data_IF_819166290204
#
_entry.id   IF_819166290204
#
_cell.length_a   1.000
_cell.length_b   1.000
_cell.length_c   1.000
_cell.angle_alpha   90.00
_cell.angle_beta   90.00
_cell.angle_gamma   90.00
#
_symmetry.space_group_name_H-M   'P 1'
#
loop_
_entity.id
_entity.type
_entity.pdbx_description
1 polymer ?
#
# COMPACT_ATOMS: atom_id res chain seq x y z
N UNK A 1 30.01 15.84 -5.70
CA UNK A 1 29.97 14.42 -4.80
C UNK A 1 29.06 13.94 -5.50
N UNK A 2 29.54 12.09 -5.21
CA UNK A 2 28.82 11.37 -5.26
C UNK A 2 27.83 11.15 -4.43
N UNK A 3 26.69 11.45 -4.12
CA UNK A 3 25.32 11.22 -2.85
C UNK A 3 25.70 9.78 -2.62
N UNK A 4 25.90 9.17 -1.32
CA UNK A 4 26.09 8.19 -0.84
C UNK A 4 24.39 7.72 -0.88
N UNK A 5 24.36 6.22 -1.30
CA UNK A 5 22.90 5.66 -1.24
C UNK A 5 22.97 5.10 0.47
N UNK A 6 21.21 4.93 0.50
CA UNK A 6 20.58 4.68 2.00
C UNK A 6 19.45 3.70 1.02
N UNK A 7 19.29 2.65 1.92
CA UNK A 7 17.84 1.62 1.33
C UNK A 7 17.26 1.23 2.98
N UNK A 8 16.13 1.91 2.78
CA UNK A 8 15.23 1.58 4.09
C UNK A 8 14.16 0.95 3.96
N UNK A 9 14.29 -0.39 4.58
CA UNK A 9 13.42 -1.05 4.56
C UNK A 9 12.40 -1.04 5.73
N UNK A 10 10.93 -0.46 5.35
CA UNK A 10 9.74 -0.61 6.57
C UNK A 10 8.67 -1.09 6.30
N UNK A 11 7.99 -1.68 7.19
CA UNK A 11 7.18 -2.51 7.74
C UNK A 11 5.83 -1.90 8.52
N UNK A 12 5.03 -2.78 8.34
CA UNK A 12 3.28 -1.94 9.41
C UNK A 12 3.73 -0.83 10.54
N UNK A 13 4.54 -1.35 11.65
CA UNK A 13 5.09 -0.89 12.28
C UNK A 13 5.64 0.96 12.15
N UNK A 14 6.09 1.24 11.12
CA UNK A 14 6.29 2.88 10.98
C UNK A 14 5.03 3.28 11.07
N UNK A 15 3.81 3.08 10.12
CA UNK A 15 2.72 3.32 10.04
C UNK A 15 1.61 3.53 11.37
N UNK A 16 2.10 2.31 12.50
CA UNK A 16 1.55 2.34 13.39
C UNK A 16 0.76 3.92 14.20
N UNK A 17 1.75 4.74 14.42
CA UNK A 17 1.61 5.93 15.03
C UNK A 17 0.95 7.07 14.30
N UNK A 18 0.87 6.33 12.88
CA UNK A 18 -0.19 7.46 12.20
C UNK A 18 -1.74 6.95 12.55
N UNK A 19 -2.02 5.77 13.43
CA UNK A 19 -3.28 5.38 13.39
C UNK A 19 -3.39 4.14 12.41
N UNK A 20 -2.49 3.71 11.35
CA UNK A 20 -2.70 2.53 10.77
C UNK A 20 -2.58 1.28 11.27
N UNK A 21 -3.92 0.83 11.27
CA UNK A 21 -3.38 -0.96 11.87
C UNK A 21 -2.69 -1.50 11.11
N UNK A 22 -1.85 -2.63 12.41
CA UNK A 22 -0.57 -3.41 11.82
C UNK A 22 -1.69 -4.77 11.93
N UNK A 23 -0.94 -5.92 11.04
CA UNK A 23 -1.25 -7.49 11.15
C UNK A 23 -1.42 -7.95 12.35
N UNK A 24 -0.99 -7.05 13.55
CA UNK A 24 -0.49 -8.01 15.02
C UNK A 24 -1.82 -7.14 16.03
N UNK A 25 -2.92 -6.84 15.84
CA UNK A 25 -3.73 -7.32 16.70
C UNK A 25 -3.70 -8.32 17.25
N UNK A 26 -4.21 -8.10 18.86
CA UNK A 26 -3.92 -9.47 19.62
C UNK A 26 -4.11 -11.03 19.20
N UNK A 27 -5.22 -11.27 17.79
CA UNK A 27 -4.94 -12.55 17.27
C UNK A 27 -5.47 -13.41 16.20
N UNK A 28 -4.41 -12.27 15.28
CA UNK A 28 -3.89 -12.62 14.37
C UNK A 28 -4.72 -12.01 13.01
N UNK A 29 -5.65 -11.42 13.49
CA UNK A 29 -6.58 -10.77 12.71
C UNK A 29 -6.26 -9.53 11.86
N UNK A 30 -6.62 -8.78 10.76
CA UNK A 30 -6.48 -7.74 10.03
C UNK A 30 -7.82 -7.02 10.03
N UNK A 31 -8.24 -5.89 11.07
CA UNK A 31 -9.19 -5.33 11.19
C UNK A 31 -10.60 -6.18 11.48
N UNK A 32 -10.42 -6.91 12.32
CA UNK A 32 -11.49 -8.43 12.47
C UNK A 32 -11.79 -9.26 11.34
N UNK A 33 -10.87 -9.34 10.47
CA UNK A 33 -11.10 -10.36 9.18
C UNK A 33 -9.84 -11.65 9.38
N UNK A 34 -9.63 -12.28 9.06
CA UNK A 34 -8.74 -13.56 8.74
C UNK A 34 -7.80 -12.92 7.93
N UNK A 35 -6.32 -12.94 7.74
CA UNK A 35 -5.63 -12.69 6.95
C UNK A 35 -5.80 -13.25 5.42
N UNK A 36 -5.71 -14.46 5.56
CA UNK A 36 -6.29 -15.28 4.82
C UNK A 36 -7.27 -15.12 3.69
N UNK A 37 -8.22 -14.46 4.26
CA UNK A 37 -9.89 -14.09 3.07
C UNK A 37 -9.83 -12.82 2.87
N UNK A 38 -8.55 -11.94 3.20
CA UNK A 38 -8.70 -10.55 2.90
C UNK A 38 -7.27 -10.25 1.91
N UNK A 39 -6.48 -11.01 2.33
CA UNK A 39 -4.98 -10.63 1.74
C UNK A 39 -4.51 -12.00 0.91
N UNK A 40 -5.14 -12.96 0.41
CA UNK A 40 -4.82 -14.28 -0.62
C UNK A 40 -4.99 -14.39 -1.72
N UNK A 41 -4.99 -14.49 -2.42
CA UNK A 41 -5.59 -15.48 -4.06
C UNK A 41 -6.51 -15.68 -3.64
N UNK A 42 -6.38 -16.72 -3.13
CA UNK A 42 -7.67 -17.85 -2.83
C UNK A 42 -9.06 -17.26 -1.96
N UNK A 43 -8.54 -15.87 -1.00
CA UNK A 43 -9.70 -15.14 -0.48
C UNK A 43 -10.25 -14.39 -1.82
N UNK A 44 -9.21 -13.62 -2.44
CA UNK A 44 -10.20 -12.94 -3.54
C UNK A 44 -11.07 -14.17 -4.34
N UNK A 45 -10.35 -15.53 -4.93
CA UNK A 45 -11.27 -16.08 -5.63
C UNK A 45 -12.46 -16.80 -4.78
N UNK A 46 -12.19 -16.70 -3.87
CA UNK A 46 -13.86 -17.28 -2.77
C UNK A 46 -14.88 -16.14 -2.73
N UNK A 47 -14.48 -14.58 -2.21
CA UNK A 47 -15.25 -13.96 -1.84
C UNK A 47 -14.55 -12.43 -1.92
N UNK A 48 -14.88 -12.34 -3.85
CA UNK A 48 -14.08 -11.02 -4.22
C UNK A 48 -14.72 -9.98 -3.54
N UNK A 49 -16.24 -9.82 -3.40
CA UNK A 49 -17.03 -8.63 -2.78
C UNK A 49 -16.62 -8.13 -1.54
N UNK A 50 -16.00 -8.91 -0.70
CA UNK A 50 -15.84 -8.67 0.70
C UNK A 50 -14.23 -8.56 0.94
N UNK A 51 -13.30 -9.02 -0.53
CA UNK A 51 -12.13 -8.53 -0.68
C UNK A 51 -12.12 -6.71 -0.90
N UNK A 52 -12.52 -6.42 -1.37
CA UNK A 52 -12.91 -5.05 -2.04
C UNK A 52 -13.99 -4.26 -1.16
N UNK A 53 -14.84 -4.73 -0.06
CA UNK A 53 -15.35 -4.09 0.86
C UNK A 53 -14.35 -3.62 1.95
N UNK A 54 -13.51 -4.81 2.34
CA UNK A 54 -12.13 -4.72 2.66
C UNK A 54 -10.81 -3.49 2.76
N UNK A 55 -10.57 -3.41 1.26
CA UNK A 55 -9.72 -2.19 1.03
C UNK A 55 -10.55 -1.10 0.38
N UNK A 56 -11.54 -1.15 0.42
CA UNK A 56 -12.41 0.32 0.46
C UNK A 56 -13.10 0.83 1.56
N UNK A 57 -12.96 -0.03 2.90
CA UNK A 57 -12.75 0.37 4.28
C UNK A 57 -10.92 1.23 4.38
N UNK A 58 -10.16 0.81 3.82
CA UNK A 58 -8.73 1.11 4.22
C UNK A 58 -8.84 2.25 3.61
N UNK A 59 -8.89 2.66 2.21
CA UNK A 59 -8.99 3.17 1.49
C UNK A 59 -9.29 4.78 2.09
N UNK A 60 -10.30 4.33 2.74
CA UNK A 60 -11.08 5.42 3.23
C UNK A 60 -10.58 5.93 5.00
N UNK A 61 -10.01 5.22 5.28
CA UNK A 61 -9.09 5.55 6.71
C UNK A 61 -7.90 5.85 6.07
N UNK A 62 -7.23 5.65 5.09
CA UNK A 62 -6.27 6.75 4.26
C UNK A 62 -6.19 8.30 4.37
N UNK A 63 -7.85 8.26 4.04
CA UNK A 63 -8.24 9.94 4.39
C UNK A 63 -7.95 10.83 5.39
N UNK A 64 -8.08 9.85 6.35
CA UNK A 64 -8.03 10.21 8.01
C UNK A 64 -6.55 10.78 9.02
N UNK A 65 -5.77 9.54 8.09
CA UNK A 65 -4.39 8.86 8.53
C UNK A 65 -3.31 10.65 7.84
N UNK A 66 -2.36 10.86 8.46
CA UNK A 66 -1.42 11.32 8.03
C UNK A 66 -0.26 11.06 8.39
N UNK A 67 1.43 11.38 7.40
CA UNK A 67 2.58 10.87 8.00
C UNK A 67 2.59 11.31 9.29
N UNK A 68 3.67 10.82 9.84
CA UNK A 68 4.52 10.73 11.58
C UNK A 68 5.74 10.96 11.12
N UNK A 69 6.49 11.81 12.36
CA UNK A 69 7.50 12.09 12.32
C UNK A 69 8.64 10.75 11.66
N UNK A 70 8.45 9.65 11.55
CA UNK A 70 9.47 8.56 11.03
C UNK A 70 9.38 8.74 9.46
N UNK A 71 7.99 8.79 9.03
CA UNK A 71 8.28 8.99 7.52
C UNK A 71 8.64 10.27 6.99
N UNK A 72 8.74 11.71 7.80
CA UNK A 72 9.14 12.45 7.16
C UNK A 72 10.56 12.53 7.70
N UNK A 73 11.14 12.12 8.52
CA UNK A 73 12.34 11.64 9.06
C UNK A 73 13.15 10.85 7.68
N UNK A 74 12.58 10.30 7.16
CA UNK A 74 12.73 8.82 6.26
C UNK A 74 13.39 10.02 4.48
N UNK A 75 11.84 10.99 4.68
CA UNK A 75 11.74 11.89 3.54
C UNK A 75 12.96 12.88 3.36
N UNK A 76 13.27 13.56 4.41
CA UNK A 76 14.67 14.57 4.90
C UNK A 76 15.65 14.41 4.56
N UNK A 77 16.06 12.34 4.69
CA UNK A 77 17.65 12.00 4.36
C UNK A 77 18.26 12.37 2.62
N UNK A 78 16.70 12.57 2.07
CA UNK A 78 17.28 12.94 0.54
C UNK A 78 17.75 14.40 0.24
N UNK A 79 17.75 15.04 1.86
CA UNK A 79 18.65 16.28 1.24
C UNK A 79 20.03 15.71 1.03
N UNK A 80 20.42 15.11 1.69
CA UNK A 80 21.95 14.83 1.58
C UNK A 80 22.15 13.64 1.38
N UNK A 81 21.36 12.42 1.01
CA UNK A 81 21.81 10.90 0.47
C UNK A 81 20.80 10.73 -0.67
N UNK A 82 20.62 9.99 -1.19
CA UNK A 82 19.55 9.18 -2.52
C UNK A 82 19.21 7.95 -1.82
N UNK A 83 18.12 8.44 -1.36
CA UNK A 83 16.92 7.28 -0.50
C UNK A 83 16.19 6.23 -1.47
N UNK A 84 16.34 5.12 -0.88
CA UNK A 84 14.94 4.07 -1.93
C UNK A 84 14.39 3.24 -0.57
N UNK A 85 13.54 3.83 -0.44
CA UNK A 85 12.28 3.48 0.55
C UNK A 85 11.90 1.62 -0.21
N UNK A 86 12.22 0.71 0.55
CA UNK A 86 10.83 -0.43 0.06
C UNK A 86 10.63 -0.66 1.36
N UNK A 87 8.91 -0.23 0.88
CA UNK A 87 8.31 -1.13 2.27
C UNK A 87 7.55 -1.96 1.86
N UNK A 88 6.74 -3.10 2.94
CA UNK A 88 5.87 -3.93 3.30
C UNK A 88 4.49 -3.23 2.91
N UNK A 89 4.32 -1.94 3.20
CA UNK A 89 3.01 -1.49 3.54
C UNK A 89 2.23 -1.21 2.32
N UNK A 90 1.24 -1.01 2.70
CA UNK A 90 0.20 -0.78 0.94
C UNK A 90 -0.49 0.64 1.39
N UNK A 91 0.04 1.03 2.01
CA UNK A 91 -0.15 2.51 2.30
C UNK A 91 0.48 4.02 1.64
N UNK A 92 0.07 4.92 1.68
CA UNK A 92 0.72 5.83 0.78
C UNK A 92 1.72 7.02 1.19
N UNK A 93 1.84 6.94 3.07
CA UNK A 93 2.63 7.63 3.54
C UNK A 93 3.73 8.35 3.48
N UNK A 94 4.84 6.99 2.92
CA UNK A 94 6.25 7.36 2.79
C UNK A 94 6.28 8.71 1.26
N UNK A 95 4.83 7.85 0.60
CA UNK A 95 4.88 9.36 -0.77
C UNK A 95 4.09 10.48 -0.10
N UNK A 96 3.46 10.86 0.82
CA UNK A 96 2.60 12.13 1.23
C UNK A 96 3.74 12.70 2.60
N UNK A 97 4.54 12.06 2.83
CA UNK A 97 5.76 12.84 3.50
C UNK A 97 6.97 13.18 2.55
N UNK A 98 6.71 13.06 1.30
CA UNK A 98 7.77 13.06 0.46
C UNK A 98 8.92 12.65 -0.36
N UNK A 99 8.97 11.45 0.09
CA UNK A 99 9.57 9.95 -0.08
C UNK A 99 9.38 10.35 -2.11
N UNK A 100 10.99 9.50 -2.73
CA UNK A 100 10.22 10.01 -3.94
C UNK A 100 10.76 8.87 -4.86
N UNK A 101 11.36 7.79 -4.20
CA UNK A 101 12.30 6.48 -4.34
C UNK A 101 11.59 5.26 -3.43
N UNK A 102 10.12 4.70 -4.27
CA UNK A 102 9.73 3.73 -2.85
C UNK A 102 9.09 2.62 -3.91
N UNK A 103 9.15 1.83 -3.41
CA UNK A 103 9.20 0.63 -3.77
C UNK A 103 8.46 -0.37 -2.94
N UNK A 104 6.79 -0.73 -2.97
CA UNK A 104 5.76 -1.04 -2.36
C UNK A 104 6.08 -2.85 -2.58
N UNK A 105 6.46 -3.77 -1.99
CA UNK A 105 6.54 -5.19 -1.92
C UNK A 105 5.14 -5.92 -2.12
N UNK A 106 3.98 -5.35 -1.84
CA UNK A 106 2.98 -5.71 -1.47
C UNK A 106 1.43 -5.11 -2.25
N UNK A 107 1.96 -4.33 -2.84
CA UNK A 107 1.33 -3.08 -4.03
C UNK A 107 0.62 -2.08 -3.10
N UNK A 108 -0.17 -1.31 -3.28
CA UNK A 108 -0.57 -0.15 -3.44
C UNK A 108 -2.03 0.08 -3.15
N UNK A 109 -2.80 0.37 -1.93
CA UNK A 109 -4.44 0.57 -1.63
C UNK A 109 -5.04 1.50 -2.70
N UNK A 110 -4.31 2.46 -3.38
CA UNK A 110 -4.52 4.04 -3.98
C UNK A 110 -4.70 3.43 -5.55
N UNK A 111 -4.02 2.03 -5.95
CA UNK A 111 -3.93 1.74 -7.43
C UNK A 111 -4.59 0.33 -7.67
N UNK A 112 -5.07 0.09 -8.70
CA UNK A 112 -5.77 -0.94 -9.37
C UNK A 112 -5.24 -1.34 -10.36
N UNK A 113 -5.37 -2.48 -10.94
CA UNK A 113 -4.96 -3.30 -12.41
C UNK A 113 -6.03 -4.00 -12.39
N UNK A 114 -6.79 -4.52 -13.90
CA UNK A 114 -7.42 -5.51 -14.33
C UNK A 114 -7.25 -6.63 -13.88
N UNK A 115 -8.13 -7.40 -13.97
CA UNK A 115 -7.23 -8.84 -13.58
C UNK A 115 -7.04 -9.72 -14.50
N UNK A 116 -7.83 -9.78 -15.48
CA UNK A 116 -6.89 -10.68 -16.63
C UNK A 116 -6.87 -9.25 -17.77
N UNK A 117 -5.52 -8.92 -17.33
CA UNK A 117 -4.33 -8.06 -18.18
C UNK A 117 -3.94 -8.44 -19.22
N UNK A 118 -3.49 -9.95 -19.04
CA UNK A 118 -3.10 -10.83 -20.26
C UNK A 118 -4.02 -11.10 -21.24
N UNK A 119 -5.20 -10.66 -21.63
CA UNK A 119 -5.74 -10.71 -23.00
C UNK A 119 -5.39 -9.10 -23.78
N UNK A 120 -4.70 -10.03 -24.83
CA UNK A 120 -4.13 -8.97 -25.59
C UNK A 120 -5.79 -7.80 -26.74
N UNK A 121 -6.61 -8.47 -26.28
CA UNK A 121 -8.59 -7.85 -26.62
C UNK A 121 -8.95 -6.53 -26.13
N UNK A 122 -8.35 -6.67 -24.98
CA UNK A 122 -8.66 -5.67 -24.25
C UNK A 122 -8.12 -4.11 -24.16
N UNK A 123 -6.68 -4.52 -24.71
CA UNK A 123 -5.81 -2.98 -24.95
C UNK A 123 -4.95 -3.15 -23.52
N UNK A 124 -5.58 -3.80 -22.48
CA UNK A 124 -4.60 -3.21 -21.26
C UNK A 124 -3.07 -4.39 -21.36
N UNK A 125 -1.83 -4.30 -20.62
CA UNK A 125 -1.01 -4.72 -20.91
C UNK A 125 -0.78 -4.97 -18.58
N UNK A 126 -0.23 -5.81 -18.80
CA UNK A 126 0.37 -6.21 -17.32
C UNK A 126 0.72 -5.21 -16.33
N UNK A 127 1.75 -4.04 -17.14
CA UNK A 127 1.78 -2.59 -16.72
C UNK A 127 0.84 -1.77 -16.53
N UNK A 128 -0.43 -1.93 -17.27
CA UNK A 128 -1.69 -0.95 -17.27
C UNK A 128 -2.06 -0.82 -15.71
N UNK A 129 -1.41 0.37 -14.43
CA UNK A 129 -2.21 0.38 -13.61
C UNK A 129 -2.70 1.81 -13.17
N UNK A 130 -3.68 2.20 -12.49
CA UNK A 130 -4.80 3.05 -12.49
C UNK A 130 -4.36 3.74 -11.03
N UNK A 131 -4.48 4.68 -10.71
CA UNK A 131 -4.12 5.36 -9.88
C UNK A 131 -5.90 6.01 -9.31
N UNK A 132 -6.60 5.29 -8.12
CA UNK A 132 -7.66 5.79 -7.56
C UNK A 132 -7.77 6.73 -6.61
N UNK A 133 -6.99 6.86 -5.64
CA UNK A 133 -6.92 7.53 -4.89
C UNK A 133 -7.32 6.98 -3.60
N UNK A 134 -8.56 7.88 -3.00
CA UNK A 134 -9.40 6.99 -2.38
C UNK A 134 -10.60 6.74 -2.77
N UNK A 135 -10.82 6.60 -3.99
CA UNK A 135 -12.01 5.87 -4.29
C UNK A 135 -12.45 4.60 -3.57
N UNK A 136 -13.49 3.98 -4.25
CA UNK A 136 -14.36 3.12 -3.88
C UNK A 136 -14.11 2.25 -5.15
N UNK A 137 -14.13 1.32 -4.98
CA UNK A 137 -14.53 -0.09 -5.80
C UNK A 137 -15.09 -0.66 -5.86
N UNK A 138 -16.06 -1.16 -7.03
CA UNK A 138 -17.41 -2.24 -7.03
C UNK A 138 -17.35 -3.00 -8.03
N UNK A 139 -18.04 -4.25 -7.35
CA UNK A 139 -18.28 -5.34 -8.83
C UNK A 139 -19.15 -4.85 -9.81
N UNK A 140 -19.12 -4.95 -10.82
CA UNK A 140 -20.23 -4.61 -12.04
C UNK A 140 -20.67 -5.55 -12.38
#
# INVERSE_FOLDING_TARGET
MKRKCITVLTGAGVSAESGVSTFRDSDGLWENHKVEDVASIEGWYRNPSLVLDFYNQRRKQLADVRPNAAHLAIAGLEDEYKVTVVTQNVDNLHERAGSTRISHLHGELTKVRPENCCNERDGFSEETVFDIGNDEIHMG
#
